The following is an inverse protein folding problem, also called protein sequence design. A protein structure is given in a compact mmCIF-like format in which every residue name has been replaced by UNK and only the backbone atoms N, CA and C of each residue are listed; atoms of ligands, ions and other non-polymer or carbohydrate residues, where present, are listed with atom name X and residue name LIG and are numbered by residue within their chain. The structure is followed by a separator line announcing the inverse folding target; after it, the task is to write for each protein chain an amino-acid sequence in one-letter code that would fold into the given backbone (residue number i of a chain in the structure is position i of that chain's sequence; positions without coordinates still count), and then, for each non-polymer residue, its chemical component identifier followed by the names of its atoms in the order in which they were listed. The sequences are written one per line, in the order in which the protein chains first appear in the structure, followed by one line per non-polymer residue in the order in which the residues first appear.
data_IF_174218125824
#
_entry.id   IF_174218125824
#
_cell.length_a   1.000
_cell.length_b   1.000
_cell.length_c   1.000
_cell.angle_alpha   90.00
_cell.angle_beta   90.00
_cell.angle_gamma   90.00
#
_symmetry.space_group_name_H-M   'P 1'
#
loop_
_entity.id
_entity.type
_entity.pdbx_description
1 polymer ?
#
# COMPACT_ATOMS: atom_id res chain seq x y z
N UNK A 1 1.64 3.86 18.90
CA UNK A 1 2.40 3.49 17.69
C UNK A 1 2.63 2.90 17.41
N UNK A 2 2.79 2.07 16.22
CA UNK A 2 3.17 0.73 15.76
C UNK A 2 3.62 0.90 14.10
N UNK A 3 4.26 -0.61 13.68
CA UNK A 3 4.82 -0.14 12.40
C UNK A 3 3.80 -1.41 11.64
N UNK A 4 3.82 -1.32 10.63
CA UNK A 4 2.65 -1.78 9.27
C UNK A 4 3.76 -2.37 8.28
N UNK A 5 3.96 -3.49 7.88
CA UNK A 5 5.34 -3.86 6.50
C UNK A 5 4.33 -3.79 5.55
N UNK A 6 4.16 -3.16 4.71
CA UNK A 6 3.03 -2.73 3.13
C UNK A 6 3.77 -4.07 2.12
N UNK A 7 3.33 -5.04 2.41
CA UNK A 7 3.92 -6.50 1.35
C UNK A 7 3.09 -6.54 0.59
N UNK A 8 1.84 -6.07 0.33
CA UNK A 8 1.41 -6.09 -0.64
C UNK A 8 0.40 -7.76 -1.36
N UNK A 9 1.35 -8.16 -1.89
CA UNK A 9 0.95 -9.56 -2.47
C UNK A 9 1.92 -11.11 -2.43
N UNK A 10 3.06 -9.98 -1.75
CA UNK A 10 4.04 -11.01 -1.52
C UNK A 10 4.04 -11.53 -0.01
N UNK A 11 4.81 -12.44 0.28
CA UNK A 11 4.85 -13.24 1.77
C UNK A 11 5.32 -12.40 2.88
N UNK A 12 4.35 -12.69 3.44
CA UNK A 12 5.10 -12.67 5.22
C UNK A 12 6.93 -12.54 5.54
N UNK A 13 6.72 -11.48 5.85
CA UNK A 13 8.30 -11.24 6.89
C UNK A 13 8.49 -11.84 7.60
N UNK A 14 9.38 -12.80 8.16
CA UNK A 14 9.93 -13.66 9.23
C UNK A 14 9.93 -12.28 10.40
N UNK A 15 9.77 -12.83 11.72
CA UNK A 15 10.26 -11.45 13.09
C UNK A 15 11.53 -10.96 12.93
N UNK A 16 12.85 -11.98 12.76
CA UNK A 16 14.14 -11.44 12.17
C UNK A 16 14.06 -10.45 11.13
N UNK A 17 13.22 -11.02 10.25
CA UNK A 17 13.43 -10.30 8.65
C UNK A 17 12.62 -8.22 9.28
N UNK A 18 11.77 -8.88 10.21
CA UNK A 18 11.41 -7.07 10.54
C UNK A 18 12.24 -6.32 11.43
N UNK A 19 13.03 -7.30 12.13
CA UNK A 19 14.07 -6.61 12.88
C UNK A 19 14.57 -5.98 12.24
N UNK A 20 15.21 -6.23 11.37
CA UNK A 20 16.90 -6.52 10.36
C UNK A 20 16.22 -5.22 9.48
N UNK A 21 14.82 -5.29 9.11
CA UNK A 21 14.12 -3.84 8.40
C UNK A 21 14.49 -2.64 9.23
N UNK A 22 14.07 -2.68 10.43
CA UNK A 22 13.56 -1.63 11.44
C UNK A 22 14.96 -1.53 12.28
N UNK A 23 15.42 -2.26 12.35
CA UNK A 23 16.58 -2.52 13.74
C UNK A 23 16.52 -2.98 15.29
N UNK A 24 17.04 -3.04 16.04
CA UNK A 24 16.78 -4.10 16.86
C UNK A 24 16.02 -3.19 18.24
N UNK A 25 16.56 -2.05 18.24
CA UNK A 25 15.94 -0.76 19.16
C UNK A 25 14.45 -0.55 18.97
N UNK A 26 14.22 -0.33 17.48
CA UNK A 26 12.92 -0.03 16.99
C UNK A 26 11.75 -1.57 17.53
N UNK A 27 12.39 -2.47 16.87
CA UNK A 27 11.67 -4.07 17.31
C UNK A 27 11.71 -4.14 18.58
N UNK A 28 12.21 -3.55 19.29
CA UNK A 28 12.17 -3.33 20.69
C UNK A 28 10.93 -2.65 21.06
N UNK A 29 10.74 -1.45 20.64
CA UNK A 29 9.92 -0.48 21.63
C UNK A 29 8.58 -0.61 21.17
N UNK A 30 8.26 -0.99 19.27
CA UNK A 30 7.22 -0.87 18.61
C UNK A 30 6.31 -2.03 18.36
N UNK A 31 5.32 -2.38 18.24
CA UNK A 31 4.55 -3.45 17.61
C UNK A 31 4.81 -3.57 16.07
N UNK A 32 5.06 -4.83 15.38
CA UNK A 32 5.28 -4.86 14.21
C UNK A 32 4.11 -5.63 13.72
N UNK A 33 3.43 -5.54 12.27
CA UNK A 33 2.46 -6.06 11.86
C UNK A 33 2.82 -6.37 10.30
N UNK A 34 2.50 -7.80 9.66
CA UNK A 34 2.78 -7.76 8.17
C UNK A 34 1.32 -7.49 8.17
N UNK A 35 1.41 -6.73 6.90
CA UNK A 35 0.04 -7.05 6.35
C UNK A 35 -0.44 -7.93 5.26
N UNK A 36 -0.97 -8.90 5.47
CA UNK A 36 -1.21 -10.32 4.56
C UNK A 36 -2.56 -9.81 3.82
N UNK A 37 -2.06 -9.57 2.48
CA UNK A 37 -3.94 -9.62 1.79
C UNK A 37 -4.59 -10.44 0.92
N UNK A 38 -4.40 -11.34 1.76
CA UNK A 38 -5.17 -12.73 1.55
C UNK A 38 -6.28 -13.02 3.16
N UNK A 39 -5.70 -12.51 3.76
CA UNK A 39 -6.46 -12.29 5.09
C UNK A 39 -7.67 -11.40 5.24
N UNK A 40 -8.70 -11.77 4.42
CA UNK A 40 -9.66 -10.95 4.36
C UNK A 40 -10.57 -10.02 5.57
N UNK A 41 -10.82 -10.90 6.91
CA UNK A 41 -10.78 -10.45 8.35
C UNK A 41 -10.47 -8.94 8.50
N UNK A 42 -8.70 -8.66 7.98
CA UNK A 42 -7.74 -8.03 8.68
C UNK A 42 -8.23 -6.53 7.46
N UNK A 43 -9.22 -6.64 7.08
CA UNK A 43 -9.56 -5.49 5.97
C UNK A 43 -10.71 -4.51 6.03
N UNK A 44 -10.95 -3.40 6.12
CA UNK A 44 -11.77 -2.09 5.68
C UNK A 44 -12.04 -1.79 4.50
N UNK A 45 -13.51 -1.58 3.56
CA UNK A 45 -13.52 -0.87 2.77
C UNK A 45 -13.96 0.09 2.70
N UNK A 46 -13.26 1.51 1.60
CA UNK A 46 -13.41 2.41 1.44
C UNK A 46 -14.59 3.19 0.37
N UNK A 47 -14.71 2.28 -0.28
CA UNK A 47 -15.46 2.17 -1.60
C UNK A 47 -15.24 2.31 -3.19
N UNK A 48 -15.29 2.10 -3.80
CA UNK A 48 -14.74 2.05 -5.52
C UNK A 48 -13.89 3.28 -5.96
N UNK A 49 -12.87 2.93 -6.73
CA UNK A 49 -12.23 4.17 -7.23
C UNK A 49 -13.29 4.42 -8.75
N UNK A 50 -13.25 5.65 -8.85
CA UNK A 50 -13.71 5.93 -10.74
C UNK A 50 -13.41 4.62 -11.93
N UNK A 51 -12.58 4.31 -11.56
CA UNK A 51 -12.27 2.67 -12.25
C UNK A 51 -12.94 1.51 -11.87
N UNK A 52 -13.25 1.39 -10.82
CA UNK A 52 -14.44 0.32 -10.25
C UNK A 52 -13.04 -0.66 -9.34
N UNK A 53 -12.04 0.05 -8.65
CA UNK A 53 -11.02 -0.78 -7.96
C UNK A 53 -11.82 -0.48 -6.98
N UNK A 54 -11.94 -2.29 -6.20
CA UNK A 54 -12.79 -1.84 -4.72
C UNK A 54 -11.93 -1.86 -3.63
N UNK A 55 -11.59 -0.24 -2.91
CA UNK A 55 -10.47 -0.31 -1.86
C UNK A 55 -10.56 -0.64 -0.47
N UNK A 56 -9.90 -1.95 -0.04
CA UNK A 56 -10.21 -2.68 0.65
C UNK A 56 -8.95 -2.56 1.35
N UNK A 57 -8.52 -1.53 2.84
CA UNK A 57 -7.18 -1.55 3.02
C UNK A 57 -6.74 -2.13 4.86
N UNK A 58 -5.70 -2.18 4.88
CA UNK A 58 -5.73 -3.09 6.14
C UNK A 58 -5.88 -2.17 7.61
N UNK A 59 -6.77 -2.85 8.51
CA UNK A 59 -7.34 -2.52 9.66
C UNK A 59 -5.88 -1.89 10.44
N UNK A 60 -5.22 -1.85 10.90
CA UNK A 60 -4.14 -1.18 11.40
C UNK A 60 -3.56 0.20 10.93
N UNK A 61 -4.01 0.30 9.75
CA UNK A 61 -3.96 1.61 9.32
C UNK A 61 -5.01 2.77 9.09
N UNK A 62 -6.39 1.69 9.27
CA UNK A 62 -7.48 2.38 8.85
C UNK A 62 -8.16 2.99 10.72
N UNK A 63 -7.48 2.75 12.28
CA UNK A 63 -7.88 2.86 13.23
C UNK A 63 -6.43 4.27 13.82
N UNK A 64 -6.27 4.97 13.35
CA UNK A 64 -4.91 5.52 13.92
C UNK A 64 -5.06 7.20 13.02
N UNK A 65 -4.76 8.31 13.56
CA UNK A 65 -5.42 9.14 13.35
C UNK A 65 -4.38 9.71 12.04
N UNK A 66 -2.35 9.65 12.35
CA UNK A 66 -1.08 9.47 11.10
C UNK A 66 -0.80 8.56 10.96
N UNK A 67 -0.92 8.79 9.42
CA UNK A 67 0.28 7.23 8.80
C UNK A 67 1.46 7.83 8.20
N UNK A 68 2.48 7.59 8.64
CA UNK A 68 4.13 7.98 8.46
C UNK A 68 4.54 6.83 7.26
N UNK A 69 4.27 6.90 5.61
CA UNK A 69 5.15 6.24 4.71
C UNK A 69 6.47 6.21 5.13
N UNK A 70 6.85 5.21 4.76
CA UNK A 70 8.71 5.13 4.25
C UNK A 70 8.24 4.35 3.34
N UNK A 71 9.85 4.57 2.92
CA UNK A 71 10.43 3.55 0.97
C UNK A 71 11.05 4.55 0.26
N UNK A 72 11.41 3.89 -0.76
CA UNK A 72 12.47 3.86 -1.77
C UNK A 72 11.31 4.26 -2.65
N UNK A 73 11.64 5.05 -3.59
CA UNK A 73 11.13 5.31 -4.83
C UNK A 73 12.25 4.62 -6.02
N UNK A 74 11.75 3.99 -6.58
CA UNK A 74 12.14 3.51 -8.12
C UNK A 74 11.53 3.04 -9.05
N UNK A 75 12.32 2.95 -10.23
CA UNK A 75 11.27 2.80 -11.12
C UNK A 75 10.68 1.56 -11.48
N UNK A 76 9.10 1.83 -11.66
CA UNK A 76 8.21 0.12 -12.04
C UNK A 76 7.79 0.35 -12.83
N UNK A 77 7.99 -1.19 -13.48
CA UNK A 77 7.74 -1.32 -14.71
C UNK A 77 6.31 -1.59 -15.44
N UNK A 78 5.12 -1.04 -14.70
CA UNK A 78 3.60 -0.80 -15.30
C UNK A 78 3.27 -0.06 -14.33
N UNK A 79 3.56 0.46 -13.16
CA UNK A 79 2.83 1.40 -12.24
C UNK A 79 3.62 2.99 -12.31
N UNK A 80 4.73 3.25 -13.03
CA UNK A 80 5.39 4.19 -13.15
C UNK A 80 6.34 3.93 -11.85
N UNK A 81 6.41 4.42 -10.64
CA UNK A 81 6.96 3.83 -10.19
C UNK A 81 6.72 3.89 -8.52
N UNK A 82 7.82 3.01 -8.00
CA UNK A 82 7.28 2.61 -6.63
C UNK A 82 7.68 3.67 -5.13
N UNK A 83 7.79 3.02 -4.20
CA UNK A 83 7.59 3.82 -3.40
C UNK A 83 5.92 4.97 -2.93
N UNK A 84 5.95 6.07 -1.65
CA UNK A 84 4.98 6.70 -1.60
C UNK A 84 3.56 6.02 -1.54
N UNK A 85 2.72 6.60 -2.28
CA UNK A 85 1.09 5.78 -2.25
C UNK A 85 1.58 4.09 -2.14
N UNK A 86 2.76 3.76 -3.28
CA UNK A 86 2.07 2.31 -3.07
C UNK A 86 2.12 1.63 -2.07
N UNK A 87 3.19 2.46 -0.86
CA UNK A 87 3.01 1.98 0.60
C UNK A 87 1.08 1.68 1.19
N UNK A 88 0.74 2.48 0.63
CA UNK A 88 -0.87 2.42 0.93
C UNK A 88 -1.56 0.97 -0.04
N UNK A 89 -1.63 1.79 -1.54
CA UNK A 89 -2.02 0.83 -2.37
C UNK A 89 -0.81 0.29 -3.76
N UNK A 90 -0.44 -1.25 -3.72
CA UNK A 90 -1.04 -2.16 -2.89
C UNK A 90 -0.67 -2.18 -1.64
N UNK A 91 0.37 -1.91 -1.04
CA UNK A 91 1.19 -2.48 -0.06
C UNK A 91 0.52 -2.52 1.05
N UNK A 92 -0.48 -1.93 1.66
CA UNK A 92 -1.70 -2.74 2.62
C UNK A 92 -2.78 -2.82 1.96
N UNK A 93 -3.18 -3.16 1.03
CA UNK A 93 -4.13 -3.44 0.67
C UNK A 93 -4.97 -4.78 0.72
N UNK A 94 -6.11 -5.31 0.63
CA UNK A 94 -6.79 -6.60 0.22
C UNK A 94 -6.22 -6.74 -1.24
N UNK A 95 -6.00 -8.42 -1.58
CA UNK A 95 -5.74 -9.06 -2.71
C UNK A 95 -6.80 -9.11 -3.87
N UNK A 96 -7.99 -8.15 -3.22
CA UNK A 96 -8.70 -8.36 -4.56
C UNK A 96 -8.66 -7.09 -4.86
N UNK A 97 -8.30 -5.75 -3.95
CA UNK A 97 -7.94 -4.67 -4.31
C UNK A 97 -6.75 -4.68 -5.36
N UNK A 98 -5.67 -5.15 -4.97
CA UNK A 98 -4.48 -5.32 -5.86
C UNK A 98 -4.63 -6.39 -7.36
N UNK A 99 -5.39 -6.68 -7.06
CA UNK A 99 -5.83 -7.43 -8.69
C UNK A 99 -7.11 -6.84 -9.29
N UNK A 100 -7.69 -6.31 -9.15
CA UNK A 100 -8.50 -5.25 -9.61
C UNK A 100 -7.55 -3.94 -10.38
N UNK A 101 -6.49 -3.88 -9.62
CA UNK A 101 -5.82 -2.34 -9.96
C UNK A 101 -5.05 -2.73 -10.60
N UNK A 102 -4.36 -3.90 -10.56
CA UNK A 102 -3.17 -4.29 -11.58
C UNK A 102 -3.71 -5.18 -12.83
N UNK A 103 -4.69 -5.01 -12.72
CA UNK A 103 -5.42 -5.50 -14.37
C UNK A 103 -5.38 -4.31 -15.07
N UNK A 104 -4.98 -3.43 -14.77
CA UNK A 104 -5.32 -1.90 -16.03
C UNK A 104 -3.53 -1.97 -16.12
N UNK A 105 -2.71 -2.69 -15.88
CA UNK A 105 -1.30 -3.07 -16.39
C UNK A 105 -1.08 -3.65 -17.92
N UNK A 106 -2.47 -3.89 -18.56
CA UNK A 106 -2.41 -4.11 -19.57
C UNK A 106 -2.68 -3.40 -20.87
N UNK A 107 -3.02 -1.95 -20.17
CA UNK A 107 -3.19 -0.78 -20.89
C UNK A 107 -1.90 -0.31 -21.53
N UNK A 108 -1.60 0.61 -22.26
CA UNK A 108 -0.41 0.73 -23.25
C UNK A 108 -0.25 1.98 -22.70
N UNK A 109 -0.74 2.40 -22.52
CA UNK A 109 -0.46 4.04 -20.98
C UNK A 109 0.36 3.53 -20.12
N UNK A 110 -0.22 1.86 -18.95
CA UNK A 110 0.78 1.79 -18.31
C UNK A 110 2.40 1.10 -18.28
N UNK A 111 3.03 1.77 -17.80
CA UNK A 111 4.56 1.56 -18.05
C UNK A 111 5.62 2.23 -17.25
N UNK A 112 6.72 2.11 -17.39
CA UNK A 112 8.04 2.17 -16.59
C UNK A 112 8.15 3.74 -16.46
N UNK A 113 8.30 4.60 -15.04
CA UNK A 113 8.25 5.76 -15.36
C UNK A 113 7.31 6.94 -15.13
N UNK A 114 6.05 6.65 -16.18
CA UNK A 114 4.53 7.10 -16.59
C UNK A 114 3.75 7.14 -15.26
N UNK A 115 3.39 8.84 -14.82
CA UNK A 115 2.11 8.56 -14.20
C UNK A 115 1.25 9.33 -14.51
N UNK A 116 1.31 10.28 -15.81
CA UNK A 116 0.02 10.74 -16.26
C UNK A 116 -0.38 10.30 -17.29
N UNK A 117 -1.67 9.80 -17.36
CA UNK A 117 -2.07 9.10 -17.91
C UNK A 117 -2.25 6.98 -17.89
N UNK A 118 -1.20 7.26 -17.06
CA UNK A 118 -1.21 5.58 -16.64
C UNK A 118 -2.54 5.45 -15.44
N UNK A 119 -3.41 4.44 -15.98
CA UNK A 119 -4.59 4.06 -15.49
C UNK A 119 -3.98 3.16 -14.23
N UNK A 120 -3.17 2.43 -13.89
CA UNK A 120 -2.53 1.59 -12.59
C UNK A 120 -2.09 2.98 -11.38
N UNK A 121 -1.07 3.96 -11.86
CA UNK A 121 -0.99 4.55 -11.34
C UNK A 121 -1.68 5.94 -10.70
N UNK A 122 -2.82 6.32 -11.17
CA UNK A 122 -4.25 6.89 -11.47
C UNK A 122 -4.91 6.66 -10.41
N UNK A 123 -5.35 5.29 -10.59
CA UNK A 123 -5.93 4.28 -9.64
C UNK A 123 -5.57 4.20 -8.35
N UNK A 124 -4.43 3.90 -8.14
CA UNK A 124 -3.84 3.80 -7.07
C UNK A 124 -3.88 5.47 -6.14
N UNK A 125 -3.70 6.56 -7.23
CA UNK A 125 -3.37 7.86 -6.10
C UNK A 125 -5.23 8.03 -6.02
N UNK A 126 -6.07 7.62 -6.84
CA UNK A 126 -7.59 7.75 -6.03
C UNK A 126 -7.70 7.11 -4.99
N UNK A 127 -7.41 5.92 -4.78
CA UNK A 127 -7.57 4.68 -3.61
C UNK A 127 -6.52 5.43 -2.34
N UNK A 128 -5.48 6.43 -2.49
CA UNK A 128 -5.17 6.40 -0.89
C UNK A 128 -5.56 7.87 -1.07
N UNK A 129 -6.13 9.00 -1.77
CA UNK A 129 -6.67 10.03 -1.90
C UNK A 129 -8.67 9.74 -0.87
N UNK A 130 -8.86 8.30 -1.04
CA UNK A 130 -9.98 8.08 -0.58
C UNK A 130 -9.87 7.53 0.97
N UNK A 131 -8.47 7.30 1.36
CA UNK A 131 -8.04 7.09 2.64
C UNK A 131 -7.99 8.60 3.41
N UNK A 132 -6.90 8.99 2.80
CA UNK A 132 -6.18 10.33 3.33
C UNK A 132 -7.60 11.64 3.83
N UNK A 133 -8.77 11.46 3.18
CA UNK A 133 -9.99 12.11 3.54
C UNK A 133 -10.05 12.20 4.81
N UNK A 134 -10.01 11.31 5.99
CA UNK A 134 -9.83 11.02 7.33
C UNK A 134 -8.67 10.76 7.95
N UNK A 135 -7.35 10.68 7.30
CA UNK A 135 -6.11 10.34 7.63
C UNK A 135 -5.27 11.03 7.27
N UNK A 136 -4.82 11.77 8.40
CA UNK A 136 -2.92 12.54 8.16
C UNK A 136 -2.46 11.65 7.57
N UNK A 137 -1.87 11.52 6.35
CA UNK A 137 -0.90 11.19 5.74
C UNK A 137 0.75 11.88 5.28
N UNK A 138 1.95 11.21 5.85
CA UNK A 138 3.04 11.52 5.65
C UNK A 138 3.57 10.77 5.06
N UNK A 139 4.44 11.57 4.13
CA UNK A 139 5.65 10.34 2.94
C UNK A 139 7.46 10.64 3.61
N UNK A 140 7.93 10.13 4.10
CA UNK A 140 9.63 10.18 4.13
C UNK A 140 10.40 9.25 3.65
#
# INVERSE_FOLDING_TARGET
MHIVFALGTHRNMTHEEMVEAVGAEVAGRLKMYNSDAKVSEDFEYFGDTSRGTPVWLNKHICHVDHVIMTGTIVHHYFSGYGGGRKAILPGVAAMETVRVNHSFMLDPNAGLGKTVGNPVYEDQMEGVAMFAKNHSVFLF
#
